data_IF_463080370931
#
_entry.id   IF_463080370931
#
_cell.length_a   1.000
_cell.length_b   1.000
_cell.length_c   1.000
_cell.angle_alpha   90.00
_cell.angle_beta   90.00
_cell.angle_gamma   90.00
#
_symmetry.space_group_name_H-M   'P 1'
#
loop_
_entity.id
_entity.type
_entity.pdbx_description
1 polymer ?
#
# COMPACT_ATOMS: atom_id res chain seq x y z
N UNK A 1 8.98 11.30 -21.55
CA UNK A 1 8.32 11.03 -20.15
C UNK A 1 9.71 9.88 -19.75
N UNK A 2 10.11 10.15 -18.28
CA UNK A 2 11.17 9.12 -18.11
C UNK A 2 10.75 8.71 -16.68
N UNK A 3 11.11 7.85 -16.25
CA UNK A 3 10.47 7.07 -15.47
C UNK A 3 12.04 6.66 -14.55
N UNK A 4 11.31 6.89 -13.15
CA UNK A 4 12.96 6.57 -11.92
C UNK A 4 11.97 5.70 -11.12
N UNK A 5 12.25 4.12 -10.95
CA UNK A 5 12.21 3.29 -10.45
C UNK A 5 13.01 3.50 -9.36
N UNK A 6 12.73 3.35 -8.04
CA UNK A 6 13.45 3.55 -6.49
C UNK A 6 13.12 2.20 -5.76
N UNK A 7 14.12 1.42 -5.80
CA UNK A 7 14.01 0.01 -5.10
C UNK A 7 14.66 0.03 -3.75
N UNK A 8 13.77 0.17 -2.45
CA UNK A 8 14.77 -0.07 -0.99
C UNK A 8 14.78 -1.71 -0.94
N UNK A 9 16.22 -2.10 -0.65
CA UNK A 9 16.80 -2.63 -0.40
C UNK A 9 16.98 -3.41 1.20
N UNK A 10 16.84 -4.65 1.37
CA UNK A 10 17.45 -5.23 2.97
C UNK A 10 17.25 -6.69 2.61
N UNK A 11 18.75 -7.11 2.99
CA UNK A 11 19.09 -8.15 2.73
C UNK A 11 17.88 -9.07 1.83
N UNK A 12 18.15 -10.22 1.80
CA UNK A 12 17.58 -11.15 0.44
C UNK A 12 18.38 -11.12 -0.66
N UNK A 13 19.51 -10.94 -1.09
CA UNK A 13 20.02 -10.77 -2.52
C UNK A 13 19.35 -11.60 -3.33
N UNK A 14 19.50 -12.89 -3.20
CA UNK A 14 18.68 -13.92 -4.36
C UNK A 14 17.33 -13.27 -5.14
N UNK A 15 16.34 -12.81 -4.30
CA UNK A 15 14.72 -12.30 -4.43
C UNK A 15 15.28 -11.08 -5.17
N UNK A 16 16.30 -9.95 -4.95
CA UNK A 16 16.47 -8.58 -5.10
C UNK A 16 17.10 -8.91 -6.96
N UNK A 17 18.17 -9.91 -7.00
CA UNK A 17 18.83 -10.43 -8.33
C UNK A 17 17.36 -10.86 -9.39
N UNK A 18 16.45 -11.99 -8.95
CA UNK A 18 15.29 -12.15 -9.56
C UNK A 18 14.27 -10.82 -9.72
N UNK A 19 14.22 -10.27 -8.69
CA UNK A 19 13.08 -8.98 -9.26
C UNK A 19 14.21 -7.86 -10.43
N UNK A 20 15.35 -7.72 -10.26
CA UNK A 20 15.66 -7.12 -11.63
C UNK A 20 15.90 -7.68 -12.24
N UNK A 21 16.69 -9.12 -12.82
CA UNK A 21 16.16 -9.83 -13.68
C UNK A 21 14.66 -9.70 -14.84
N UNK A 22 13.75 -9.89 -13.74
CA UNK A 22 12.16 -9.78 -14.48
C UNK A 22 11.79 -8.41 -14.90
N UNK A 23 12.38 -7.42 -14.23
CA UNK A 23 12.13 -5.87 -14.58
C UNK A 23 12.86 -5.53 -15.80
N UNK A 24 14.35 -5.99 -15.90
CA UNK A 24 14.87 -5.93 -17.25
C UNK A 24 14.22 -6.86 -18.15
N UNK A 25 13.36 -7.66 -18.16
CA UNK A 25 13.26 -8.57 -19.31
C UNK A 25 11.22 -7.92 -19.56
N UNK A 26 11.13 -7.25 -18.63
CA UNK A 26 9.54 -6.44 -19.05
C UNK A 26 9.29 -4.84 -18.94
N UNK A 27 11.02 -4.18 -19.00
CA UNK A 27 10.92 -2.78 -19.52
C UNK A 27 10.37 -2.57 -21.03
N UNK A 28 9.15 -1.92 -21.12
CA UNK A 28 9.22 -1.30 -22.41
C UNK A 28 10.19 -0.92 -23.47
N UNK A 29 10.77 -1.51 -24.61
CA UNK A 29 11.41 -1.11 -25.72
C UNK A 29 11.08 0.63 -25.45
N UNK A 30 12.49 1.17 -25.65
CA UNK A 30 12.86 2.57 -25.75
C UNK A 30 12.32 3.23 -24.71
N UNK A 31 11.66 2.70 -23.52
CA UNK A 31 11.47 3.62 -22.40
C UNK A 31 12.75 4.29 -21.33
N UNK A 32 12.58 5.61 -21.44
CA UNK A 32 13.54 6.42 -21.11
C UNK A 32 13.57 6.12 -19.15
N UNK A 33 14.61 5.57 -18.89
CA UNK A 33 14.15 5.37 -17.40
C UNK A 33 15.93 5.79 -16.80
N UNK A 34 15.25 5.30 -15.35
CA UNK A 34 16.58 4.88 -14.40
C UNK A 34 16.53 4.32 -13.02
N UNK A 35 17.28 3.14 -12.80
CA UNK A 35 17.15 2.15 -11.44
C UNK A 35 18.29 2.64 -10.15
N UNK A 36 16.84 3.08 -9.56
CA UNK A 36 17.58 3.64 -8.08
C UNK A 36 17.85 2.39 -7.31
N UNK A 37 18.55 1.62 -6.63
CA UNK A 37 18.95 0.98 -5.37
C UNK A 37 19.46 1.53 -4.62
N UNK A 38 18.50 1.36 -3.43
CA UNK A 38 18.88 1.85 -1.94
C UNK A 38 19.07 0.88 -1.11
N UNK A 39 20.13 0.26 -0.81
CA UNK A 39 19.97 -0.74 0.43
C UNK A 39 20.48 -0.28 1.62
N UNK A 40 19.48 -0.28 2.35
CA UNK A 40 19.20 -0.12 3.80
C UNK A 40 19.94 -0.76 4.98
N UNK A 41 20.85 -0.79 4.89
CA UNK A 41 22.02 -1.55 5.46
C UNK A 41 22.11 -3.06 5.40
N UNK A 42 22.06 -3.92 4.52
CA UNK A 42 22.01 -4.88 4.19
C UNK A 42 23.33 -5.58 4.88
N UNK A 43 23.26 -7.15 4.89
CA UNK A 43 24.27 -7.58 5.96
C UNK A 43 24.77 -9.28 4.82
N UNK A 44 24.17 -9.38 4.01
CA UNK A 44 23.93 -10.43 3.07
C UNK A 44 25.35 -10.74 1.93
N UNK A 45 25.45 -9.72 2.04
CA UNK A 45 26.47 -9.48 0.45
C UNK A 45 25.80 -8.64 -0.42
N UNK A 46 24.50 -8.17 -0.56
CA UNK A 46 23.96 -7.09 -1.19
C UNK A 46 24.31 -5.58 -1.67
N UNK A 47 25.31 -4.96 -0.59
CA UNK A 47 26.00 -4.25 -1.20
C UNK A 47 27.54 -4.42 -1.58
N UNK A 48 28.28 -5.67 -1.57
CA UNK A 48 28.95 -5.42 -2.42
C UNK A 48 28.84 -5.89 -3.47
N UNK A 49 27.35 -6.68 -3.81
CA UNK A 49 27.13 -7.07 -5.37
C UNK A 49 26.48 -5.24 -5.66
N UNK A 50 25.99 -4.90 -4.82
CA UNK A 50 25.55 -3.28 -6.06
C UNK A 50 26.58 -2.58 -5.99
N UNK A 51 27.86 -3.20 -5.71
CA UNK A 51 28.95 -1.98 -6.35
C UNK A 51 29.62 -1.94 -7.07
N UNK A 52 29.05 -3.54 -7.77
CA UNK A 52 29.69 -4.21 -8.99
C UNK A 52 28.87 -4.18 -10.32
N UNK A 53 27.29 -3.25 -9.99
CA UNK A 53 26.48 -3.31 -10.82
C UNK A 53 26.72 -2.51 -11.82
N UNK A 54 26.23 -3.12 -13.34
CA UNK A 54 27.07 -2.01 -14.38
C UNK A 54 25.37 -1.03 -14.68
N UNK A 55 25.60 0.12 -15.04
CA UNK A 55 24.89 1.40 -15.76
C UNK A 55 23.80 0.66 -16.43
N UNK A 56 22.93 0.81 -16.35
CA UNK A 56 21.83 2.41 -15.64
C UNK A 56 21.59 2.06 -14.24
N UNK A 57 21.90 1.26 -13.32
CA UNK A 57 21.64 1.42 -12.21
C UNK A 57 22.58 2.13 -11.16
N UNK A 58 21.94 2.97 -10.71
CA UNK A 58 22.51 4.04 -9.53
C UNK A 58 22.20 3.27 -7.89
N UNK A 59 23.46 2.92 -7.24
CA UNK A 59 23.33 2.27 -6.01
C UNK A 59 23.06 3.58 -4.83
N UNK A 60 22.54 3.29 -3.97
CA UNK A 60 22.51 4.05 -2.66
C UNK A 60 22.82 3.34 -1.71
N UNK A 61 24.01 3.77 -0.86
CA UNK A 61 24.21 2.61 0.35
C UNK A 61 23.85 3.28 1.85
N UNK A 62 23.26 3.17 2.36
CA UNK A 62 22.60 3.57 3.55
C UNK A 62 23.60 2.85 4.22
N UNK A 63 24.40 3.98 5.43
CA UNK A 63 25.30 3.33 6.47
C UNK A 63 24.34 2.45 7.75
N UNK A 64 22.94 2.72 7.70
CA UNK A 64 22.64 2.00 8.79
C UNK A 64 20.84 1.83 8.35
N UNK A 65 20.42 1.43 8.75
CA UNK A 65 19.09 0.54 8.20
C UNK A 65 17.75 1.93 8.83
N UNK A 66 17.18 2.55 8.02
CA UNK A 66 16.45 3.77 7.64
C UNK A 66 15.01 3.87 7.97
N UNK A 67 14.71 2.07 7.42
CA UNK A 67 13.21 1.80 7.46
C UNK A 67 12.88 1.85 5.97
N UNK A 68 11.85 1.68 5.17
CA UNK A 68 10.97 1.65 3.90
C UNK A 68 10.72 2.83 3.93
N UNK A 69 10.09 3.64 4.14
CA UNK A 69 9.84 5.73 3.95
C UNK A 69 11.61 6.28 3.33
N UNK A 70 11.95 5.63 4.95
CA UNK A 70 13.60 6.67 4.86
C UNK A 70 14.26 6.28 3.62
N UNK A 71 14.41 4.42 3.44
CA UNK A 71 14.74 3.99 1.78
C UNK A 71 14.17 4.84 0.67
N UNK A 72 13.06 5.23 0.73
CA UNK A 72 12.56 5.50 -0.19
C UNK A 72 12.71 6.59 -0.51
N UNK A 73 12.56 7.85 0.32
CA UNK A 73 12.63 9.25 0.48
C UNK A 73 13.90 9.44 -0.06
N UNK A 74 15.18 8.69 0.43
CA UNK A 74 16.68 8.91 -0.38
C UNK A 74 16.70 8.49 -1.62
N UNK A 75 15.83 7.23 -1.86
CA UNK A 75 16.27 6.92 -3.26
C UNK A 75 15.65 8.29 -4.11
N UNK A 76 14.27 9.05 -3.85
CA UNK A 76 13.41 10.13 -4.26
C UNK A 76 14.45 11.04 -4.61
N UNK A 77 14.99 11.72 -3.77
CA UNK A 77 15.62 13.02 -3.62
C UNK A 77 16.86 13.16 -4.22
N UNK A 78 17.03 12.03 -5.14
CA UNK A 78 18.06 11.94 -6.12
C UNK A 78 17.57 11.39 -7.25
N UNK A 79 15.94 11.08 -7.77
CA UNK A 79 15.66 10.69 -8.92
C UNK A 79 15.25 12.17 -10.01
N UNK A 80 15.52 11.52 -10.97
CA UNK A 80 15.18 12.35 -12.04
C UNK A 80 13.65 12.37 -12.87
N UNK A 81 13.32 11.06 -12.90
CA UNK A 81 11.76 10.77 -13.77
C UNK A 81 10.96 12.28 -13.70
N UNK A 82 9.69 11.74 -14.55
CA UNK A 82 8.37 12.84 -14.41
C UNK A 82 7.33 11.88 -13.19
N UNK A 83 7.94 10.34 -13.57
CA UNK A 83 7.05 9.28 -12.93
C UNK A 83 7.92 8.86 -11.95
N UNK A 84 7.73 8.45 -10.51
CA UNK A 84 8.32 7.66 -9.98
C UNK A 84 7.24 6.42 -9.57
N UNK A 85 8.54 5.63 -9.62
CA UNK A 85 7.93 3.73 -9.19
C UNK A 85 8.53 3.05 -8.22
N UNK A 86 7.73 3.42 -6.98
CA UNK A 86 8.28 2.39 -5.85
C UNK A 86 8.13 0.97 -6.25
N UNK A 87 9.05 0.35 -6.13
CA UNK A 87 8.85 -1.00 -6.05
C UNK A 87 9.69 -1.80 -5.13
N UNK A 88 9.23 -2.87 -4.58
CA UNK A 88 9.71 -3.94 -3.26
C UNK A 88 10.85 -4.85 -3.97
N UNK A 89 11.72 -5.50 -3.22
CA UNK A 89 12.96 -6.16 -4.32
C UNK A 89 12.73 -7.55 -3.95
N UNK A 90 11.43 -8.27 -3.34
CA UNK A 90 11.32 -8.93 -3.55
C UNK A 90 9.50 -9.29 -4.44
N UNK A 91 9.74 -8.72 -5.65
CA UNK A 91 8.21 -9.04 -6.83
C UNK A 91 9.73 -9.50 -8.11
N UNK A 92 8.06 -10.54 -8.34
CA UNK A 92 8.27 -10.71 -9.76
C UNK A 92 7.55 -10.11 -10.94
N UNK A 93 8.62 -9.44 -11.59
CA UNK A 93 6.86 -8.00 -12.92
C UNK A 93 6.57 -9.10 -13.97
N UNK A 94 5.88 -9.28 -14.20
CA UNK A 94 5.10 -9.98 -15.44
C UNK A 94 5.28 -8.95 -16.48
N UNK A 95 5.18 -9.98 -18.22
CA UNK A 95 4.49 -9.02 -19.09
C UNK A 95 4.08 -7.93 -19.18
N UNK A 96 4.06 -6.81 -19.67
CA UNK A 96 2.93 -5.78 -19.42
C UNK A 96 2.41 -5.74 -18.47
N UNK A 97 3.15 -5.50 -17.46
CA UNK A 97 2.79 -4.92 -16.41
C UNK A 97 2.41 -3.35 -15.80
N UNK A 98 4.26 -2.51 -16.54
CA UNK A 98 4.00 -1.27 -16.43
C UNK A 98 3.13 -0.76 -17.35
N UNK A 99 2.66 -0.88 -18.63
CA UNK A 99 2.22 -0.44 -19.69
C UNK A 99 0.36 0.31 -19.32
N UNK A 100 -0.15 -0.44 -18.67
CA UNK A 100 -1.32 -0.41 -17.73
C UNK A 100 -1.28 0.98 -16.74
N UNK A 101 -0.27 0.76 -16.11
CA UNK A 101 0.13 2.13 -15.09
C UNK A 101 0.53 2.82 -15.73
N UNK A 102 1.34 3.53 -16.47
CA UNK A 102 1.74 4.30 -17.45
C UNK A 102 0.35 5.48 -18.01
N UNK A 103 -0.25 4.28 -18.49
CA UNK A 103 -1.87 4.62 -19.39
C UNK A 103 -2.97 5.39 -18.32
N UNK A 104 -3.41 4.41 -17.12
CA UNK A 104 -3.40 5.53 -16.19
C UNK A 104 -3.48 6.93 -15.90
N UNK A 105 -1.78 7.44 -16.01
CA UNK A 105 -1.52 8.47 -16.17
C UNK A 105 -1.82 9.40 -16.95
N UNK A 106 -1.62 9.10 -18.53
CA UNK A 106 -2.26 9.55 -19.05
C UNK A 106 -4.23 9.78 -19.46
N UNK A 107 -4.59 9.26 -18.95
CA UNK A 107 -6.43 8.73 -18.82
C UNK A 107 -6.87 9.57 -17.41
N UNK A 108 -5.70 9.86 -16.62
CA UNK A 108 -6.63 10.49 -14.80
C UNK A 108 -5.71 11.57 -14.71
N UNK A 109 -5.93 12.72 -15.33
CA UNK A 109 -5.20 14.00 -14.84
C UNK A 109 -5.01 14.29 -12.98
N UNK A 110 -5.91 13.36 -12.48
CA UNK A 110 -6.30 13.56 -11.00
C UNK A 110 -5.62 12.47 -10.39
N UNK A 111 -4.67 11.22 -11.15
CA UNK A 111 -4.19 10.35 -10.40
C UNK A 111 -3.07 10.90 -9.44
N UNK A 112 -3.30 10.58 -8.57
CA UNK A 112 -2.29 9.78 -7.44
C UNK A 112 -1.17 9.71 -7.56
N UNK A 113 -1.51 8.38 -6.74
CA UNK A 113 -1.10 7.01 -6.34
C UNK A 113 -1.50 5.96 -7.58
N UNK A 114 -0.66 5.40 -8.43
CA UNK A 114 -0.99 4.21 -9.13
C UNK A 114 -1.03 2.91 -9.02
N UNK A 115 -1.56 1.58 -8.69
CA UNK A 115 -1.02 0.57 -8.28
C UNK A 115 -1.48 -0.76 -9.17
N UNK A 116 -0.91 -1.84 -9.11
CA UNK A 116 -1.28 -2.87 -9.46
C UNK A 116 -2.34 -4.16 -8.66
N UNK A 117 -1.99 -5.27 -9.30
CA UNK A 117 -2.64 -6.30 -9.17
C UNK A 117 -1.68 -7.05 -8.65
N UNK A 118 -1.59 -7.80 -7.47
CA UNK A 118 -0.31 -8.50 -6.93
C UNK A 118 -1.01 -9.76 -6.56
N UNK A 119 -0.30 -11.18 -6.94
CA UNK A 119 -0.51 -12.31 -6.37
C UNK A 119 0.61 -12.79 -5.84
N UNK A 120 -0.24 -13.34 -4.62
CA UNK A 120 0.78 -14.13 -3.99
C UNK A 120 1.94 -14.89 -4.71
N UNK A 121 3.13 -15.24 -4.43
CA UNK A 121 4.36 -16.18 -5.36
C UNK A 121 4.09 -17.11 -5.07
N UNK A 122 4.31 -17.35 -4.19
CA UNK A 122 4.20 -18.86 -3.75
C UNK A 122 2.58 -19.46 -3.93
N UNK A 123 1.40 -19.35 -3.41
CA UNK A 123 0.26 -19.58 -3.88
C UNK A 123 -0.73 -19.82 -4.70
N UNK A 124 -0.43 -18.11 -5.56
CA UNK A 124 -0.78 -18.03 -6.71
C UNK A 124 -2.20 -17.11 -6.60
N UNK A 125 -2.86 -17.20 -4.98
CA UNK A 125 -3.88 -16.14 -5.02
C UNK A 125 -3.71 -14.96 -5.35
N UNK A 126 -4.45 -14.13 -5.32
CA UNK A 126 -4.80 -12.51 -5.38
C UNK A 126 -4.69 -12.32 -4.07
N UNK A 127 -3.80 -11.42 -3.92
CA UNK A 127 -2.87 -10.83 -2.33
C UNK A 127 -3.30 -9.59 -2.47
N UNK A 128 -3.49 -8.83 -3.60
CA UNK A 128 -3.76 -6.74 -3.38
C UNK A 128 -4.75 -6.83 -4.77
N UNK A 129 -5.57 -5.77 -4.77
CA UNK A 129 -5.99 -5.06 -5.69
C UNK A 129 -6.59 -3.41 -5.22
N UNK A 130 -5.85 -3.04 -4.29
CA UNK A 130 -6.32 -2.28 -3.45
C UNK A 130 -6.36 -2.26 -1.99
N UNK A 131 -5.95 -1.17 -1.60
CA UNK A 131 -6.61 -1.00 -0.12
C UNK A 131 -7.99 -0.18 0.47
N UNK A 132 -8.64 -0.82 0.95
CA UNK A 132 -9.87 -0.29 1.55
C UNK A 132 -9.83 -0.16 3.39
N UNK A 133 -10.94 0.58 3.90
CA UNK A 133 -11.30 1.18 5.45
C UNK A 133 -12.39 -0.08 5.92
N UNK A 134 -12.35 -0.83 6.78
CA UNK A 134 -13.16 -1.91 7.13
C UNK A 134 -13.91 -1.11 8.30
N UNK A 135 -14.79 -1.81 8.70
CA UNK A 135 -15.84 -1.27 9.70
C UNK A 135 -15.61 -0.92 11.10
N UNK A 136 -14.30 -1.65 11.14
CA UNK A 136 -13.33 -0.71 12.54
C UNK A 136 -12.36 0.32 12.25
N UNK A 137 -12.54 0.48 10.89
CA UNK A 137 -11.67 2.03 10.53
C UNK A 137 -10.06 1.29 10.29
N UNK A 138 -9.68 -0.61 10.03
CA UNK A 138 -8.68 -0.89 9.84
C UNK A 138 -8.04 -1.12 8.37
N UNK A 139 -7.43 -0.29 8.09
CA UNK A 139 -7.24 -0.68 6.29
C UNK A 139 -6.76 -2.65 5.99
N UNK A 140 -7.78 -2.83 5.12
CA UNK A 140 -7.57 -4.14 4.93
C UNK A 140 -7.07 -4.48 3.25
N UNK A 141 -6.46 -5.26 2.53
CA UNK A 141 -6.11 -5.27 1.73
C UNK A 141 -7.48 -6.07 0.90
N UNK A 142 -8.02 -5.33 -0.41
CA UNK A 142 -8.91 -6.57 -1.56
C UNK A 142 -7.98 -7.42 -2.02
N UNK A 143 -8.29 -8.48 -1.88
CA UNK A 143 -8.20 -9.82 -3.37
C UNK A 143 -9.47 -10.27 -4.05
N UNK A 144 -10.03 -9.30 -4.26
CA UNK A 144 -11.37 -9.62 -5.02
C UNK A 144 -11.06 -8.97 -6.76
N UNK A 145 -10.97 -9.85 -7.72
CA UNK A 145 -11.29 -9.50 -8.75
C UNK A 145 -12.44 -9.13 -9.29
N UNK A 146 -12.67 -7.92 -10.24
CA UNK A 146 -14.07 -7.84 -10.37
C UNK A 146 -14.81 -8.91 -11.34
N UNK A 147 -15.99 -9.10 -11.05
CA UNK A 147 -16.60 -9.98 -11.89
C UNK A 147 -16.62 -10.01 -13.07
N UNK A 148 -16.11 -10.53 -14.41
CA UNK A 148 -16.45 -10.55 -15.88
C UNK A 148 -17.93 -10.47 -16.17
N UNK A 149 -18.77 -9.51 -16.34
CA UNK A 149 -20.05 -9.27 -16.84
C UNK A 149 -19.64 -9.96 -18.86
N UNK A 150 -20.07 -11.27 -19.17
CA UNK A 150 -19.28 -11.77 -20.38
C UNK A 150 -20.02 -10.53 -21.58
N UNK A 151 -20.70 -9.73 -21.26
CA UNK A 151 -21.16 -8.41 -22.34
C UNK A 151 -20.47 -7.08 -22.29
N UNK A 152 -19.67 -6.82 -21.12
CA UNK A 152 -18.97 -5.44 -20.70
C UNK A 152 -17.42 -5.42 -20.30
N UNK A 153 -17.02 -6.40 -20.79
CA UNK A 153 -15.37 -6.86 -20.29
C UNK A 153 -14.96 -6.37 -19.33
N UNK A 154 -14.00 -6.84 -18.58
CA UNK A 154 -13.00 -6.06 -17.35
C UNK A 154 -12.63 -4.98 -17.58
N UNK A 155 -13.19 -4.10 -16.26
CA UNK A 155 -12.61 -2.55 -15.94
C UNK A 155 -11.49 -2.84 -16.06
N UNK A 156 -10.89 -1.59 -17.15
CA UNK A 156 -9.15 -1.34 -17.23
C UNK A 156 -8.73 -0.81 -15.63
N UNK A 157 -9.74 -0.19 -14.94
CA UNK A 157 -9.13 0.33 -13.54
C UNK A 157 -10.00 0.23 -12.56
N UNK A 158 -9.62 0.62 -11.27
CA UNK A 158 -10.54 0.06 -10.20
C UNK A 158 -9.96 1.61 -8.98
N UNK A 159 -10.95 2.65 -8.74
CA UNK A 159 -10.35 3.39 -7.91
C UNK A 159 -10.46 2.65 -6.59
N UNK A 160 -9.23 2.87 -5.61
CA UNK A 160 -9.08 2.60 -4.22
C UNK A 160 -8.85 3.63 -3.07
N UNK A 161 -8.73 3.72 -2.06
CA UNK A 161 -8.76 4.38 -0.91
C UNK A 161 -7.12 5.09 -0.43
N UNK A 162 -6.35 3.49 -1.00
CA UNK A 162 -5.31 3.12 -0.38
C UNK A 162 -4.26 2.41 -1.44
N UNK A 163 -3.44 2.37 -1.62
CA UNK A 163 -2.50 1.11 -2.03
C UNK A 163 -0.92 0.36 -1.34
N UNK A 164 -0.81 -0.69 -1.46
CA UNK A 164 0.51 -1.06 -0.93
C UNK A 164 1.83 -0.12 -1.96
N UNK A 165 2.58 -0.31 -0.54
CA UNK A 165 3.61 0.39 -1.00
C UNK A 165 4.74 -0.67 -1.62
N UNK A 166 4.08 -2.16 -2.04
CA UNK A 166 5.17 -3.26 -2.70
C UNK A 166 5.43 -2.61 -4.34
N UNK A 167 3.73 -1.80 -5.05
CA UNK A 167 4.59 -1.82 -6.31
C UNK A 167 3.52 -0.78 -6.37
N UNK A 168 3.94 0.78 -7.28
CA UNK A 168 3.26 1.91 -7.12
C UNK A 168 3.83 2.65 -8.04
N UNK A 169 2.99 3.81 -8.51
CA UNK A 169 3.91 4.75 -9.33
C UNK A 169 3.33 6.31 -8.90
N UNK A 170 3.45 6.94 -9.15
CA UNK A 170 3.15 8.75 -8.92
C UNK A 170 3.82 9.59 -9.73
N UNK A 171 3.23 10.39 -10.11
CA UNK A 171 3.96 11.72 -10.54
C UNK A 171 4.76 12.37 -9.80
N UNK A 172 6.13 13.07 -10.36
CA UNK A 172 7.49 13.48 -9.49
C UNK A 172 6.71 14.69 -8.64
N UNK A 173 5.83 15.83 -9.41
CA UNK A 173 4.83 16.57 -8.80
C UNK A 173 4.21 16.47 -7.83
N UNK A 174 3.73 15.38 -7.68
CA UNK A 174 2.75 15.16 -6.99
C UNK A 174 3.42 14.28 -5.58
N UNK A 175 4.71 13.55 -5.29
CA UNK A 175 5.80 13.79 -4.18
C UNK A 175 6.25 14.96 -4.08
N UNK A 176 6.54 15.60 -5.06
CA UNK A 176 7.50 16.72 -4.34
C UNK A 176 6.18 17.55 -3.71
N UNK A 177 4.48 17.74 -3.93
CA UNK A 177 3.63 18.28 -3.11
C UNK A 177 3.63 17.94 -2.03
N UNK A 178 3.70 16.47 -1.52
CA UNK A 178 3.58 15.55 -0.39
C UNK A 178 4.34 15.71 0.73
N UNK A 179 5.74 16.01 -0.21
CA UNK A 179 6.67 16.06 0.48
C UNK A 179 7.51 14.82 1.18
N UNK A 180 7.04 13.35 0.22
CA UNK A 180 7.71 12.15 0.53
C UNK A 180 6.94 10.79 1.42
N UNK A 181 7.58 10.28 1.86
CA UNK A 181 6.92 9.01 2.83
C UNK A 181 7.36 10.31 4.27
N UNK A 182 6.03 9.59 5.14
CA UNK A 182 6.35 9.97 6.74
C UNK A 182 7.26 9.14 7.45
N UNK A 183 8.08 9.15 7.16
CA UNK A 183 9.41 8.44 8.39
C UNK A 183 9.37 8.09 9.94
N UNK A 184 8.40 8.52 10.34
CA UNK A 184 7.84 8.10 11.80
C UNK A 184 6.83 6.77 11.60
N UNK A 185 6.55 6.62 10.62
CA UNK A 185 5.75 5.48 10.31
C UNK A 185 7.14 4.02 10.05
N UNK A 186 7.07 3.21 10.45
CA UNK A 186 8.09 1.92 10.80
C UNK A 186 7.59 1.06 9.86
N UNK A 187 8.09 0.67 8.87
CA UNK A 187 7.76 -0.35 8.19
C UNK A 187 6.37 -0.91 7.95
N UNK A 188 5.56 -0.21 7.71
CA UNK A 188 3.72 -0.35 7.96
C UNK A 188 3.10 1.22 7.72
N UNK A 189 2.15 1.08 7.10
CA UNK A 189 1.21 2.02 6.72
C UNK A 189 2.02 3.79 5.96
N UNK A 190 3.02 3.84 6.14
CA UNK A 190 3.34 4.94 5.11
C UNK A 190 3.00 4.95 4.18
N UNK A 191 2.67 4.16 3.18
CA UNK A 191 2.03 4.25 2.00
C UNK A 191 0.17 4.33 2.09
N UNK A 192 -0.11 3.94 2.81
CA UNK A 192 -1.59 4.69 3.30
C UNK A 192 -1.97 5.93 3.92
N UNK A 193 -0.71 6.51 4.58
CA UNK A 193 -0.58 7.62 5.32
C UNK A 193 -0.08 8.53 3.74
N UNK A 194 0.91 8.04 2.87
CA UNK A 194 1.23 9.12 1.52
C UNK A 194 -0.41 8.89 1.12
N UNK A 195 -1.22 7.86 0.57
CA UNK A 195 -2.35 8.18 0.34
C UNK A 195 -3.64 8.82 0.24
N UNK A 196 -3.76 8.95 1.92
CA UNK A 196 -4.56 10.05 2.60
C UNK A 196 -3.93 11.24 2.38
N UNK A 197 -2.78 11.31 2.73
CA UNK A 197 -2.16 12.61 2.06
C UNK A 197 -2.24 13.09 0.98
N UNK A 198 -2.21 12.24 -0.41
CA UNK A 198 -2.99 12.60 -1.81
C UNK A 198 -4.08 13.04 -1.74
N UNK A 199 -4.79 12.06 -1.40
CA UNK A 199 -6.44 11.96 -1.06
C UNK A 199 -6.95 13.71 -1.05
N UNK A 200 -6.00 14.04 0.35
CA UNK A 200 -6.96 15.02 1.09
C UNK A 200 -5.87 16.41 0.27
N UNK A 201 -5.40 16.40 -0.81
CA UNK A 201 -4.74 17.33 -1.85
C UNK A 201 -5.64 17.24 -3.44
N UNK A 202 -6.69 16.26 -2.78
CA UNK A 202 -7.68 16.09 -4.19
C UNK A 202 -7.33 15.48 -5.36
N UNK A 203 -6.14 14.34 -5.18
CA UNK A 203 -6.02 13.19 -6.23
C UNK A 203 -7.23 11.91 -5.80
N UNK A 204 -7.21 11.43 -6.77
CA UNK A 204 -7.51 10.24 -6.79
C UNK A 204 -6.33 9.28 -6.77
N UNK A 205 -7.43 7.60 -6.52
CA UNK A 205 -5.75 6.78 -6.39
C UNK A 205 -6.83 5.37 -7.14
N UNK A 206 -5.35 4.48 -7.96
CA UNK A 206 -6.20 3.53 -9.45
C UNK A 206 -4.94 2.43 -9.24
N UNK A 207 -6.19 1.59 -9.37
CA UNK A 207 -5.42 0.06 -9.48
C UNK A 207 -5.92 -0.13 -11.12
N UNK A 208 -4.31 -0.37 -11.91
CA UNK A 208 -4.35 -0.72 -13.14
C UNK A 208 -4.68 -2.45 -12.79
N UNK A 209 -6.26 -2.72 -13.42
CA UNK A 209 -6.13 -4.07 -13.04
C UNK A 209 -6.04 -5.54 -14.65
N UNK A 210 -5.43 -4.57 -15.38
CA UNK A 210 -4.29 -5.82 -16.24
C UNK A 210 -2.86 -5.98 -16.01
N UNK A 211 -2.71 -4.39 -15.30
CA UNK A 211 -0.94 -4.78 -14.42
C UNK A 211 -0.78 -5.78 -13.28
N UNK A 212 -0.32 -6.93 -13.86
CA UNK A 212 0.25 -8.27 -12.79
C UNK A 212 1.27 -8.14 -12.32
N UNK A 213 2.30 -8.41 -11.07
CA UNK A 213 2.99 -8.49 -10.89
C UNK A 213 2.88 -10.11 -9.74
N UNK A 214 4.04 -10.69 -9.36
CA UNK A 214 3.98 -11.86 -8.58
C UNK A 214 4.86 -11.16 -6.77
N UNK A 215 4.62 -11.22 -5.46
CA UNK A 215 5.06 -10.77 -4.69
C UNK A 215 5.07 -12.16 -3.18
N UNK A 216 6.74 -12.35 -2.89
CA UNK A 216 7.04 -13.43 -2.18
C UNK A 216 6.73 -12.50 -0.62
N UNK A 217 5.35 -12.26 -0.48
CA UNK A 217 4.57 -11.73 0.92
C UNK A 217 5.62 -11.92 2.20
N UNK A 218 6.09 -10.93 3.07
CA UNK A 218 6.56 -11.28 4.40
C UNK A 218 8.04 -11.67 4.24
N UNK A 219 8.70 -11.98 3.36
CA UNK A 219 10.45 -12.32 3.22
C UNK A 219 11.02 -11.55 4.02
N UNK A 220 10.70 -10.33 5.26
CA UNK A 220 11.61 -9.77 5.98
C UNK A 220 11.18 -9.93 7.48
N UNK A 221 11.74 -10.80 8.59
CA UNK A 221 11.83 -11.00 9.37
C UNK A 221 11.06 -9.72 10.51
N UNK A 222 10.08 -9.92 11.35
CA UNK A 222 9.72 -8.43 12.25
C UNK A 222 8.70 -8.01 11.90
N UNK A 223 8.10 -7.61 10.18
CA UNK A 223 7.70 -7.03 9.87
C UNK A 223 6.57 -6.73 10.75
N UNK A 224 5.73 -7.48 11.27
CA UNK A 224 4.33 -7.38 12.10
C UNK A 224 4.55 -6.59 13.70
N UNK A 225 5.54 -6.53 14.31
CA UNK A 225 5.96 -5.80 15.57
C UNK A 225 5.37 -4.54 15.69
N UNK A 226 5.21 -3.87 14.95
CA UNK A 226 4.66 -2.52 14.99
C UNK A 226 3.32 -2.17 13.88
N UNK A 227 2.61 -3.10 13.85
CA UNK A 227 1.66 -2.93 12.81
C UNK A 227 0.14 -2.14 13.36
N UNK A 228 -0.01 -2.69 15.07
CA UNK A 228 -0.93 -2.13 15.97
C UNK A 228 -0.80 -0.55 16.41
N UNK A 229 0.73 -0.15 16.21
CA UNK A 229 1.41 1.00 16.51
C UNK A 229 1.05 2.39 15.59
N UNK A 230 1.76 1.55 13.70
CA UNK A 230 1.35 2.29 13.05
C UNK A 230 -0.54 2.40 12.63
N UNK A 231 -0.98 1.57 13.03
CA UNK A 231 -2.52 1.60 12.30
C UNK A 231 -3.19 2.96 13.95
N UNK A 232 -2.76 2.53 14.46
CA UNK A 232 -2.98 3.88 15.69
C UNK A 232 -3.29 5.11 15.76
N UNK A 233 -1.53 5.34 15.56
CA UNK A 233 -0.68 6.41 14.44
C UNK A 233 -1.49 7.19 13.24
N UNK A 234 -2.05 6.35 12.45
CA UNK A 234 -2.53 6.50 11.15
C UNK A 234 -4.10 6.74 11.77
N UNK A 235 -4.88 5.98 12.20
CA UNK A 235 -5.97 6.05 12.86
C UNK A 235 -6.30 7.52 13.36
N UNK A 236 -5.49 8.17 14.28
CA UNK A 236 -5.49 9.30 15.29
C UNK A 236 -5.28 10.65 14.20
N UNK A 237 -4.35 10.29 13.36
CA UNK A 237 -4.26 11.60 12.04
C UNK A 237 -4.91 11.93 11.13
N UNK A 238 -6.27 10.38 10.75
CA UNK A 238 -6.80 10.60 9.60
C UNK A 238 -7.85 10.45 10.48
N UNK A 239 -8.75 10.37 11.26
CA UNK A 239 -9.92 10.30 11.91
C UNK A 239 -10.85 10.13 11.40
N UNK A 240 -11.02 11.80 11.15
CA UNK A 240 -12.18 12.03 9.86
C UNK A 240 -12.36 11.51 8.83
N UNK A 241 -11.32 11.11 8.43
CA UNK A 241 -11.27 10.23 6.88
C UNK A 241 -11.50 9.28 6.47
N UNK A 242 -11.14 8.82 7.46
CA UNK A 242 -11.10 6.97 7.85
C UNK A 242 -12.37 6.72 7.96
N UNK A 243 -12.95 7.79 9.35
CA UNK A 243 -14.42 7.39 9.68
C UNK A 243 -15.04 7.40 8.66
N UNK A 244 -15.02 8.42 7.48
CA UNK A 244 -15.91 8.70 5.75
C UNK A 244 -15.67 7.38 5.17
N UNK A 245 -14.33 6.96 4.68
CA UNK A 245 -14.02 5.66 4.11
C UNK A 245 -14.54 4.44 4.90
N UNK A 246 -15.00 4.32 5.67
CA UNK A 246 -15.13 3.04 6.50
C UNK A 246 -16.77 2.91 6.44
N UNK A 247 -17.12 4.16 6.17
CA UNK A 247 -19.12 3.99 6.61
C UNK A 247 -19.53 3.26 5.79
N UNK A 248 -18.86 2.89 4.29
CA UNK A 248 -19.74 1.60 3.30
C UNK A 248 -19.45 0.15 3.84
N UNK A 249 -18.58 0.03 4.71
CA UNK A 249 -18.15 -1.30 4.93
C UNK A 249 -18.75 -1.23 6.36
N UNK A 250 -18.99 -0.50 6.83
CA UNK A 250 -19.56 -0.42 8.63
C UNK A 250 -21.06 -0.73 7.70
N UNK A 251 -21.94 0.03 7.15
CA UNK A 251 -23.10 -0.15 6.95
C UNK A 251 -23.63 -1.69 5.94
N UNK A 252 -22.57 -2.51 5.22
CA UNK A 252 -22.44 -4.01 4.95
C UNK A 252 -22.49 -4.48 6.10
N UNK A 253 -21.85 -4.44 6.97
CA UNK A 253 -21.86 -5.18 8.31
C UNK A 253 -22.87 -5.32 9.09
N UNK A 254 -23.62 -4.34 9.40
CA UNK A 254 -24.80 -3.60 9.94
C UNK A 254 -26.05 -4.04 9.37
N UNK A 255 -26.02 -4.48 7.85
CA UNK A 255 -26.59 -5.69 6.58
C UNK A 255 -26.93 -6.83 6.86
N UNK A 256 -25.32 -7.37 7.12
CA UNK A 256 -25.27 -9.05 7.22
C UNK A 256 -25.47 -9.12 8.73
N UNK A 257 -25.01 -8.67 9.55
CA UNK A 257 -25.20 -8.83 11.16
C UNK A 257 -26.41 -8.90 11.55
N UNK A 258 -27.34 -8.13 11.53
CA UNK A 258 -29.44 -7.80 11.69
C UNK A 258 -29.66 -9.23 10.53
N UNK A 259 -29.50 -9.59 9.40
CA UNK A 259 -29.90 -10.33 8.79
C UNK A 259 -30.28 -12.23 8.93
N UNK A 260 -28.76 -11.95 10.09
CA UNK A 260 -28.29 -12.95 11.01
C UNK A 260 -28.93 -13.16 12.55
N UNK A 261 -29.59 -12.39 12.93
CA UNK A 261 -30.24 -12.17 14.18
C UNK A 261 -31.75 -12.15 14.52
N UNK A 262 -31.84 -12.77 15.21
CA UNK A 262 -33.36 -12.92 15.56
C UNK A 262 -34.04 -12.14 16.40
N UNK A 263 -32.83 -11.21 16.85
CA UNK A 263 -33.45 -10.32 18.53
C UNK A 263 -33.87 -8.93 18.11
N UNK A 264 -34.03 -7.87 18.85
CA UNK A 264 -34.61 -6.60 18.33
C UNK A 264 -33.90 -5.75 17.09
N UNK A 265 -34.62 -5.32 16.25
CA UNK A 265 -34.70 -4.99 14.79
C UNK A 265 -34.35 -3.72 14.81
N UNK A 266 -33.41 -2.65 14.74
CA UNK A 266 -33.59 -1.24 14.28
C UNK A 266 -33.80 -0.82 13.31
N UNK A 267 -35.38 -1.37 12.25
CA UNK A 267 -35.64 -1.18 11.31
C UNK A 267 -34.72 0.06 10.48
N UNK A 268 -35.21 1.22 11.13
CA UNK A 268 -34.08 3.28 10.25
C UNK A 268 -33.39 2.82 10.37
N UNK A 269 -32.11 2.03 11.07
CA UNK A 269 -30.74 2.17 10.79
C UNK A 269 -30.79 1.29 10.22
N UNK A 270 -31.22 -0.18 9.63
CA UNK A 270 -30.88 -0.94 8.83
C UNK A 270 -31.24 -0.28 7.45
N UNK A 271 -32.27 0.29 6.93
CA UNK A 271 -32.95 0.92 6.03
C UNK A 271 -31.78 2.14 5.55
N UNK A 272 -31.69 2.78 6.46
CA UNK A 272 -30.17 4.06 5.95
C UNK A 272 -29.01 3.48 6.07
N UNK A 273 -28.35 2.49 6.29
CA UNK A 273 -27.67 1.68 5.93
C UNK A 273 -27.53 0.99 4.62
N UNK A 274 -28.65 0.51 4.46
CA UNK A 274 -28.46 -0.27 2.80
C UNK A 274 -29.10 0.74 1.99
N UNK A 275 -29.87 2.16 2.15
CA UNK A 275 -29.63 3.01 1.53
C UNK A 275 -27.99 3.14 0.73
N UNK A 276 -27.42 3.54 1.71
CA UNK A 276 -26.26 4.41 1.80
C UNK A 276 -25.39 3.52 0.76
N UNK A 277 -25.08 2.43 1.63
CA UNK A 277 -24.23 1.22 0.65
C UNK A 277 -25.04 1.02 -0.31
N UNK A 278 -26.23 0.86 -1.61
CA UNK A 278 -26.62 0.83 -2.25
C UNK A 278 -26.63 2.44 -3.27
N UNK A 279 -26.09 3.38 -2.64
CA UNK A 279 -25.55 4.41 -3.29
C UNK A 279 -26.32 5.59 -3.13
N UNK A 280 -27.01 6.11 -2.24
CA UNK A 280 -27.16 7.26 -1.09
C UNK A 280 -25.75 8.02 -1.71
N UNK A 281 -25.81 9.38 -2.27
CA UNK A 281 -24.07 10.21 -2.06
C UNK A 281 -23.70 10.67 -0.72
N UNK A 282 -24.71 10.70 0.32
CA UNK A 282 -24.56 10.98 1.36
C UNK A 282 -24.63 9.88 2.91
N UNK A 283 -23.91 9.75 3.73
CA UNK A 283 -24.40 8.90 4.81
C UNK A 283 -25.57 9.59 5.55
N UNK A 284 -26.33 8.73 6.18
CA UNK A 284 -27.16 9.71 6.87
C UNK A 284 -27.25 9.61 8.46
N UNK A 285 -27.55 10.72 9.31
CA UNK A 285 -27.44 11.07 10.69
C UNK A 285 -26.88 9.69 11.19
N UNK A 286 -27.93 8.45 11.30
CA UNK A 286 -27.56 7.53 12.28
C UNK A 286 -26.40 6.66 11.37
N UNK A 287 -26.25 6.65 10.52
CA UNK A 287 -24.79 5.93 10.04
C UNK A 287 -23.64 6.52 10.43
N UNK A 288 -23.88 7.84 9.93
CA UNK A 288 -22.65 9.05 10.64
C UNK A 288 -22.08 8.93 12.41
N UNK A 289 -23.23 8.37 13.04
CA UNK A 289 -23.37 8.42 14.81
C UNK A 289 -22.70 6.88 15.01
N UNK A 290 -23.26 6.33 13.83
CA UNK A 290 -22.78 4.54 14.64
C UNK A 290 -21.03 4.13 13.98
N UNK A 291 -21.03 4.70 12.84
CA UNK A 291 -19.48 4.91 12.11
C UNK A 291 -18.51 5.18 13.44
N UNK A 292 -18.90 6.57 13.73
CA UNK A 292 -18.22 7.57 14.46
C UNK A 292 -18.10 6.82 16.06
N UNK A 293 -19.50 6.07 16.78
CA UNK A 293 -19.20 5.32 17.86
C UNK A 293 -18.06 3.71 17.68
N UNK A 294 -18.41 3.64 16.54
CA UNK A 294 -17.24 2.13 15.84
C UNK A 294 -16.10 2.65 15.94
N UNK A 295 -16.06 4.09 15.87
CA UNK A 295 -14.18 4.41 15.69
C UNK A 295 -14.25 4.72 16.84
N UNK A 296 -14.68 5.36 17.39
CA UNK A 296 -14.32 5.77 18.87
C UNK A 296 -14.07 4.27 19.78
N UNK A 297 -14.83 3.28 20.10
CA UNK A 297 -14.27 2.03 20.67
C UNK A 297 -12.95 1.40 19.89
N UNK A 298 -12.66 1.28 18.71
CA UNK A 298 -11.55 0.96 18.20
C UNK A 298 -10.47 1.74 18.87
N UNK A 299 -10.41 3.58 18.44
CA UNK A 299 -9.25 4.01 19.25
C UNK A 299 -9.47 3.95 20.94
N UNK A 300 -10.45 3.77 22.07
CA UNK A 300 -9.88 3.21 22.86
C UNK A 300 -9.50 2.28 23.44
N UNK A 301 -10.03 0.98 22.33
CA UNK A 301 -9.37 -0.34 22.49
C UNK A 301 -7.91 -0.17 22.43
N UNK A 302 -7.30 0.42 21.04
CA UNK A 302 -5.74 0.73 20.86
C UNK A 302 -5.17 1.47 21.85
N UNK A 303 -5.69 2.46 22.83
CA UNK A 303 -5.20 3.70 23.92
C UNK A 303 -5.06 2.67 24.90
N UNK A 304 -5.68 1.45 25.82
CA UNK A 304 -5.90 0.36 25.90
C UNK A 304 -4.40 -0.37 25.62
N UNK A 305 -4.43 -1.35 24.66
CA UNK A 305 -3.50 -2.02 24.51
C UNK A 305 -2.01 -1.40 24.34
N UNK A 306 -2.15 0.06 23.92
CA UNK A 306 -0.82 0.37 23.88
C UNK A 306 0.17 1.30 25.22
N UNK A 307 -0.56 2.09 25.93
CA UNK A 307 -0.40 2.59 27.20
C UNK A 307 -0.72 1.59 28.40
N UNK A 308 -1.23 0.45 27.99
CA UNK A 308 -1.08 -0.55 28.96
C UNK A 308 0.04 -1.37 28.87
N UNK A 309 0.95 -1.64 27.53
CA UNK A 309 1.55 -2.16 27.29
C UNK A 309 2.97 -1.65 27.74
N UNK A 310 3.88 -2.33 28.35
CA UNK A 310 5.71 -1.92 28.89
C UNK A 310 6.03 -2.31 27.35
N UNK A 311 6.95 -1.61 26.91
CA UNK A 311 7.68 -1.29 25.64
C UNK A 311 8.64 -2.61 25.49
N UNK A 312 7.70 -3.25 24.55
CA UNK A 312 8.54 -4.26 23.84
C UNK A 312 10.14 -4.86 24.40
N UNK A 313 10.39 -5.72 24.63
CA UNK A 313 12.04 -6.02 25.07
C UNK A 313 12.49 -5.82 23.50
N UNK A 314 13.98 -4.92 23.89
CA UNK A 314 14.77 -4.96 22.93
C UNK A 314 14.70 -6.44 22.01
N UNK A 315 14.81 -6.36 20.43
CA UNK A 315 15.29 -7.42 19.72
C UNK A 315 16.04 -8.26 20.30
N UNK A 316 16.16 -10.00 20.05
CA UNK A 316 16.98 -10.84 20.67
C UNK A 316 18.53 -10.18 19.78
N UNK A 317 19.60 -10.55 20.08
CA UNK A 317 20.81 -10.53 19.08
C UNK A 317 20.73 -11.45 18.65
N UNK A 318 21.04 -11.24 17.18
CA UNK A 318 21.18 -12.12 16.00
C UNK A 318 22.00 -13.15 16.32
N UNK A 319 21.58 -14.33 16.77
CA UNK A 319 22.92 -15.64 17.08
C UNK A 319 23.19 -16.01 15.54
N UNK A 320 24.28 -15.63 15.63
CA UNK A 320 25.65 -16.15 14.24
C UNK A 320 25.90 -17.34 13.97
N UNK A 321 25.31 -18.43 15.14
CA UNK A 321 25.87 -19.56 15.08
C UNK A 321 24.71 -20.53 14.97
N UNK A 322 24.26 -20.61 13.57
CA UNK A 322 23.46 -21.64 12.73
C UNK A 322 23.12 -21.34 11.16
N UNK A 323 24.19 -21.65 9.94
CA UNK A 323 24.55 -21.97 9.09
C UNK A 323 24.95 -23.00 8.68
#
# INVERSE_FOLDING_TARGET
>A
MKVSFIIPLYNCLPLTQAMLASLRETLPAGLAHELILVDDGSTDGTREWLRNLPAPCRPILNEKNLGFAGACNRGAAGANGDLFFFLNNDLILLPHWLEPMLAAFALFPDAGLVGNVQFNAATGAVDHTGIHFNHQGKPAHRSDLPRTTRWLGWPAYRRADALTGACFGLRRTVWQQLGGFDEGFLNGSEDIDLALRATAAGFTHYIALRSVVRHHISASAGRNLRNEQNTYRLVQRWAEQITALAAKDWCRQQVITHADQSGVFDYHLVHAALAYWLGLPVPPAAVRAGVAAAMARERQRWRELLEGAAPPPPPPPVRTDQI
#
